data_IF_535380112246
#
_entry.id   IF_535380112246
#
_cell.length_a   1.000
_cell.length_b   1.000
_cell.length_c   1.000
_cell.angle_alpha   90.00
_cell.angle_beta   90.00
_cell.angle_gamma   90.00
#
_symmetry.space_group_name_H-M   'P 1'
#
loop_
_entity.id
_entity.type
_entity.pdbx_description
1 polymer ?
#
# COMPACT_ATOMS: atom_id res chain seq x y z
N UNK A 1 -31.26 -10.98 -31.50
CA UNK A 1 -30.78 -10.74 -30.14
C UNK A 1 -29.50 -9.89 -30.40
N UNK A 2 -29.62 -8.65 -29.78
CA UNK A 2 -28.13 -7.94 -29.65
C UNK A 2 -27.27 -8.78 -28.57
N UNK A 3 -26.00 -9.44 -28.80
CA UNK A 3 -25.14 -10.03 -28.18
C UNK A 3 -24.20 -8.57 -27.47
N UNK A 4 -24.97 -8.79 -26.02
CA UNK A 4 -24.18 -8.02 -25.07
C UNK A 4 -22.87 -8.05 -24.86
N UNK A 5 -21.81 -7.74 -25.70
CA UNK A 5 -20.43 -7.65 -26.04
C UNK A 5 -20.05 -6.99 -24.18
N UNK A 6 -20.33 -7.75 -22.69
CA UNK A 6 -19.67 -6.94 -21.97
C UNK A 6 -18.03 -6.64 -22.26
N UNK A 7 -17.69 -5.34 -22.94
CA UNK A 7 -16.35 -5.64 -22.58
C UNK A 7 -15.92 -6.06 -21.09
N UNK A 8 -15.25 -6.91 -21.08
CA UNK A 8 -14.49 -6.86 -19.56
C UNK A 8 -13.22 -6.57 -20.34
N UNK A 9 -12.89 -4.92 -20.04
CA UNK A 9 -11.65 -4.75 -20.38
C UNK A 9 -10.43 -5.58 -19.41
N UNK A 10 -10.11 -6.00 -19.90
CA UNK A 10 -9.34 -6.94 -19.36
C UNK A 10 -7.68 -6.31 -19.20
N UNK A 11 -7.22 -5.56 -17.98
CA UNK A 11 -6.16 -5.10 -17.84
C UNK A 11 -5.19 -6.22 -17.56
N UNK A 12 -3.92 -5.65 -18.64
CA UNK A 12 -2.86 -7.08 -18.77
C UNK A 12 -1.82 -6.45 -17.38
N UNK A 13 -1.11 -6.78 -16.68
CA UNK A 13 0.17 -6.41 -15.68
C UNK A 13 0.97 -7.48 -15.90
N UNK A 14 1.79 -7.26 -16.83
CA UNK A 14 3.18 -7.44 -17.31
C UNK A 14 4.50 -6.67 -17.04
N UNK A 15 5.15 -7.08 -15.55
CA UNK A 15 6.18 -6.15 -15.68
C UNK A 15 7.13 -6.62 -14.82
N UNK A 16 8.56 -6.36 -14.62
CA UNK A 16 9.73 -6.38 -14.13
C UNK A 16 9.61 -6.01 -12.36
N UNK A 17 9.10 -4.93 -12.15
CA UNK A 17 8.95 -4.59 -10.79
C UNK A 17 8.05 -5.46 -9.61
N UNK A 18 7.45 -6.23 -10.64
CA UNK A 18 6.82 -7.27 -9.52
C UNK A 18 7.40 -7.95 -9.05
N UNK A 19 9.00 -8.30 -9.19
CA UNK A 19 10.27 -8.96 -8.59
C UNK A 19 10.67 -8.44 -7.23
N UNK A 20 10.10 -7.44 -7.16
CA UNK A 20 10.39 -6.26 -5.93
C UNK A 20 9.03 -6.79 -4.68
N UNK A 21 8.42 -7.45 -5.18
CA UNK A 21 7.44 -8.22 -4.25
C UNK A 21 7.54 -9.61 -4.50
N UNK A 22 8.82 -10.01 -5.07
CA UNK A 22 8.89 -11.32 -5.10
C UNK A 22 8.49 -11.90 -5.83
N UNK A 23 8.16 -11.80 -6.90
CA UNK A 23 7.23 -12.05 -8.40
C UNK A 23 8.40 -12.90 -8.95
N UNK A 24 8.49 -14.45 -9.60
CA UNK A 24 9.43 -15.32 -10.19
C UNK A 24 10.25 -15.69 -9.30
N UNK A 25 9.93 -16.16 -7.81
CA UNK A 25 10.13 -17.28 -6.83
C UNK A 25 8.83 -18.08 -7.90
N UNK A 26 9.14 -19.66 -7.68
CA UNK A 26 8.16 -20.72 -7.38
C UNK A 26 7.25 -20.67 -5.65
N UNK A 27 5.99 -20.50 -5.66
CA UNK A 27 5.48 -19.67 -4.71
C UNK A 27 5.27 -18.57 -4.32
N UNK A 28 5.49 -17.69 -4.65
CA UNK A 28 5.88 -16.27 -4.52
C UNK A 28 4.45 -15.76 -3.63
N UNK A 29 3.45 -16.00 -4.36
CA UNK A 29 1.66 -15.67 -4.30
C UNK A 29 1.11 -16.65 -2.59
N UNK A 30 1.97 -17.68 -2.67
CA UNK A 30 1.20 -18.91 -1.45
C UNK A 30 2.03 -18.62 -0.13
N UNK A 31 3.31 -18.06 -0.32
CA UNK A 31 3.91 -18.44 0.59
C UNK A 31 4.53 -16.76 1.30
N UNK A 32 3.85 -16.28 0.60
CA UNK A 32 3.91 -14.82 1.04
C UNK A 32 2.67 -14.15 1.69
N UNK A 33 2.38 -14.45 2.56
CA UNK A 33 0.58 -14.43 2.67
C UNK A 33 0.79 -12.35 3.61
N UNK A 34 1.61 -11.74 3.27
CA UNK A 34 1.95 -10.66 3.70
C UNK A 34 1.76 -9.37 2.40
N UNK A 35 1.30 -10.40 0.99
CA UNK A 35 1.19 -9.67 -0.03
C UNK A 35 -0.19 -8.57 0.39
N UNK A 36 -0.29 -7.34 0.57
CA UNK A 36 -1.41 -6.64 0.41
C UNK A 36 -1.41 -6.16 -1.23
N UNK A 37 -3.02 -6.36 -1.36
CA UNK A 37 -3.37 -5.59 -2.78
C UNK A 37 -4.69 -4.40 -2.31
N UNK A 38 -5.04 -3.15 -3.22
CA UNK A 38 -5.95 -2.60 -3.41
C UNK A 38 -6.22 -2.32 -5.00
N UNK A 39 -7.26 -2.12 -5.31
CA UNK A 39 -7.83 -2.15 -6.70
C UNK A 39 -8.63 -0.87 -6.36
N UNK A 40 -8.10 -0.20 -8.17
CA UNK A 40 -8.89 0.70 -8.33
C UNK A 40 -9.50 0.84 -10.44
N UNK A 41 -9.73 1.24 -10.44
CA UNK A 41 -10.82 1.42 -11.73
C UNK A 41 -9.74 0.86 -13.02
N UNK A 42 -9.06 1.72 -12.71
CA UNK A 42 -7.39 1.69 -14.04
C UNK A 42 -6.26 1.06 -13.35
N UNK A 43 -6.51 1.34 -12.29
CA UNK A 43 -4.90 0.79 -10.99
C UNK A 43 -4.83 -0.14 -9.92
N UNK A 44 -3.94 -0.64 -9.71
CA UNK A 44 -3.89 -1.66 -9.00
C UNK A 44 -2.46 -1.50 -8.08
N UNK A 45 -2.47 -1.20 -6.64
CA UNK A 45 -1.56 -1.47 -5.86
C UNK A 45 -1.33 -2.48 -5.21
N UNK A 46 -0.16 -2.89 -5.27
CA UNK A 46 0.54 -4.08 -4.13
C UNK A 46 1.39 -3.64 -3.40
N UNK A 47 1.28 -4.47 -2.27
CA UNK A 47 2.93 -3.94 -1.37
C UNK A 47 2.92 -5.27 -0.36
N UNK A 48 4.39 -5.43 -0.23
CA UNK A 48 4.69 -6.27 0.80
C UNK A 48 5.31 -5.49 2.09
N UNK A 49 5.59 -6.45 2.91
CA UNK A 49 6.50 -5.96 4.55
C UNK A 49 7.03 -3.85 4.68
N UNK A 50 7.60 -3.34 3.24
CA UNK A 50 8.47 -2.27 3.31
C UNK A 50 8.18 -2.21 1.53
N UNK A 51 7.83 -2.34 0.62
CA UNK A 51 7.79 -1.70 -0.40
C UNK A 51 6.05 -1.44 -0.70
N UNK A 52 5.83 -0.20 -1.99
CA UNK A 52 4.24 -0.29 -2.32
C UNK A 52 4.64 -0.14 -3.54
N UNK A 53 3.93 -1.29 -4.37
CA UNK A 53 4.09 -0.60 -6.06
C UNK A 53 2.99 -0.52 -6.57
N UNK A 54 2.71 0.52 -7.29
CA UNK A 54 1.34 1.00 -8.11
C UNK A 54 1.56 0.83 -9.37
N UNK A 55 0.96 0.10 -9.86
CA UNK A 55 0.58 -0.52 -10.98
C UNK A 55 -0.63 0.63 -12.02
N UNK A 56 -0.53 0.73 -13.02
CA UNK A 56 -1.92 1.18 -14.09
C UNK A 56 -1.81 0.16 -15.57
N UNK A 57 -3.39 0.12 -15.85
CA UNK A 57 -3.69 -0.34 -17.08
C UNK A 57 -4.27 0.63 -18.01
N UNK A 58 -4.15 1.62 -17.85
CA UNK A 58 -4.73 2.46 -18.65
C UNK A 58 -4.16 3.12 -19.69
N UNK A 59 -4.12 3.28 -21.02
CA UNK A 59 -3.53 3.74 -22.03
C UNK A 59 -3.25 4.68 -22.68
N UNK A 60 -3.56 5.65 -21.82
CA UNK A 60 -3.53 7.00 -21.46
C UNK A 60 -2.30 8.29 -21.34
N UNK A 61 -1.26 7.69 -21.04
CA UNK A 61 0.05 8.91 -20.81
C UNK A 61 1.34 7.40 -21.41
N UNK A 62 2.19 8.30 -21.75
CA UNK A 62 3.36 7.64 -22.05
C UNK A 62 4.34 7.90 -20.70
N UNK A 63 4.25 8.06 -19.46
CA UNK A 63 4.63 8.07 -18.13
C UNK A 63 3.93 8.02 -17.21
N UNK A 64 4.16 6.96 -16.29
CA UNK A 64 3.45 6.80 -15.13
C UNK A 64 2.92 5.71 -15.18
N UNK A 65 2.94 4.77 -14.07
CA UNK A 65 3.51 3.33 -13.71
C UNK A 65 4.17 2.41 -14.46
N UNK A 66 5.07 1.67 -13.86
CA UNK A 66 5.01 1.55 -12.70
C UNK A 66 5.82 2.19 -11.49
N UNK A 67 5.41 2.62 -10.08
CA UNK A 67 5.88 3.26 -9.45
C UNK A 67 6.27 2.57 -8.55
N UNK A 68 6.88 2.67 -7.77
CA UNK A 68 7.80 1.98 -6.24
C UNK A 68 7.89 3.16 -5.24
N UNK A 69 7.53 3.04 -4.24
CA UNK A 69 7.45 3.49 -2.86
C UNK A 69 7.97 3.04 -1.75
N UNK A 70 9.01 3.49 -1.64
CA UNK A 70 9.17 2.79 -0.15
C UNK A 70 9.40 3.64 1.29
N UNK A 71 8.30 3.18 1.80
CA UNK A 71 8.56 3.88 3.14
C UNK A 71 9.72 4.47 4.38
N UNK A 72 9.87 5.18 4.57
CA UNK A 72 10.33 5.21 5.86
C UNK A 72 9.97 4.49 7.56
N UNK A 73 10.47 3.31 7.21
CA UNK A 73 9.90 2.72 8.42
C UNK A 73 10.91 2.21 9.73
N UNK A 74 10.93 2.57 10.88
CA UNK A 74 11.76 1.99 11.59
C UNK A 74 12.36 0.68 11.26
N UNK A 75 13.99 0.87 11.78
CA UNK A 75 14.45 -0.68 11.21
C UNK A 75 14.64 -1.66 12.57
N UNK A 76 14.65 -0.35 13.60
CA UNK A 76 14.88 -1.15 14.76
C UNK A 76 13.44 -1.64 15.52
N UNK A 77 12.49 -1.42 15.47
CA UNK A 77 11.25 -1.85 15.77
C UNK A 77 10.80 -2.70 14.45
N UNK A 78 11.39 -3.18 13.42
CA UNK A 78 10.21 -4.23 12.54
C UNK A 78 9.58 -3.49 12.20
N UNK A 79 9.50 -2.48 11.76
CA UNK A 79 7.75 -1.72 11.52
C UNK A 79 7.80 -2.25 9.93
N UNK A 80 6.71 -2.76 9.75
CA UNK A 80 6.10 -2.91 8.42
C UNK A 80 4.88 -2.71 8.47
N UNK A 81 4.22 -2.58 7.03
CA UNK A 81 3.07 -2.03 6.22
C UNK A 81 2.07 -3.03 6.46
N UNK A 82 1.19 -2.86 6.70
CA UNK A 82 0.02 -3.80 7.72
C UNK A 82 -1.60 -3.98 7.03
N UNK A 83 -1.89 -2.44 6.23
CA UNK A 83 -2.98 -2.23 5.50
C UNK A 83 -2.29 -1.21 4.11
N UNK A 84 -3.34 -1.31 3.19
CA UNK A 84 -2.94 -0.94 2.16
C UNK A 84 -4.34 -0.36 1.45
N UNK A 85 -4.91 0.90 1.20
CA UNK A 85 -5.80 1.71 0.99
C UNK A 85 -5.34 2.56 -0.38
N UNK A 86 -6.92 2.70 -1.13
CA UNK A 86 -7.37 3.62 -1.99
C UNK A 86 -7.98 4.98 -0.48
N UNK A 87 -7.67 6.01 -0.88
CA UNK A 87 -8.46 7.50 0.26
C UNK A 87 -8.79 8.36 -1.40
N UNK A 88 -10.13 8.29 -1.48
CA UNK A 88 -10.78 9.44 -2.70
C UNK A 88 -11.17 10.18 -2.43
N UNK A 89 -11.17 11.63 -2.58
CA UNK A 89 -11.23 12.78 -2.24
C UNK A 89 -11.86 13.68 -3.43
N UNK A 90 -13.20 13.63 -3.75
CA UNK A 90 -13.49 14.41 -5.56
C UNK A 90 -12.61 13.22 -6.40
N UNK A 91 -12.33 14.14 -7.49
CA UNK A 91 -11.44 13.95 -8.44
C UNK A 91 -9.83 13.83 -7.83
N UNK A 92 -9.72 13.85 -6.30
CA UNK A 92 -8.20 13.33 -6.24
C UNK A 92 -8.27 12.29 -5.42
N UNK A 93 -7.41 11.26 -5.56
CA UNK A 93 -6.72 9.99 -4.82
C UNK A 93 -5.61 9.93 -4.59
N UNK A 94 -5.15 9.32 -3.29
CA UNK A 94 -4.08 9.28 -3.03
C UNK A 94 -3.76 7.67 -1.92
N UNK A 95 -2.95 6.89 -1.81
CA UNK A 95 -2.21 6.29 -1.31
C UNK A 95 -2.35 6.03 0.15
N UNK A 96 -2.92 5.29 0.83
CA UNK A 96 -2.80 5.32 1.89
C UNK A 96 -1.91 3.66 2.71
N UNK A 97 -1.17 3.69 3.80
CA UNK A 97 -0.34 2.72 3.91
C UNK A 97 -0.59 2.85 5.58
N UNK A 98 -0.65 1.43 6.22
CA UNK A 98 -0.87 1.55 7.79
C UNK A 98 0.45 0.80 7.76
N UNK A 99 0.97 1.58 8.90
CA UNK A 99 2.22 0.22 9.34
C UNK A 99 1.56 -0.54 11.05
N UNK A 100 2.33 -1.53 11.05
CA UNK A 100 2.72 -2.41 12.38
C UNK A 100 2.65 -1.30 13.89
N UNK A 101 3.61 -0.18 13.50
CA UNK A 101 3.60 0.97 14.73
C UNK A 101 2.64 1.76 14.52
N UNK A 102 1.47 1.65 14.31
CA UNK A 102 0.30 2.51 14.29
C UNK A 102 0.26 3.65 13.27
N UNK A 103 1.65 3.73 12.36
CA UNK A 103 1.07 5.21 11.31
C UNK A 103 0.42 4.69 10.26
N UNK A 104 -0.42 6.09 10.13
CA UNK A 104 -0.94 5.89 8.56
C UNK A 104 -0.45 7.05 7.68
N UNK A 105 0.11 6.81 6.85
CA UNK A 105 0.97 7.07 5.93
C UNK A 105 -0.08 7.20 4.12
N UNK A 106 0.45 8.45 3.97
CA UNK A 106 -0.38 9.16 3.03
C UNK A 106 0.12 9.37 1.75
N UNK A 107 0.41 9.05 0.76
CA UNK A 107 1.15 9.37 -0.31
C UNK A 107 0.26 9.96 -1.71
N UNK A 108 0.95 10.66 -2.31
CA UNK A 108 0.68 10.89 -3.69
C UNK A 108 0.62 9.91 -4.70
N UNK A 109 -0.31 9.85 -5.73
CA UNK A 109 0.71 9.29 -7.24
C UNK A 109 1.63 9.36 -7.70
N UNK A 110 2.34 10.01 -7.26
CA UNK A 110 3.80 10.61 -7.67
C UNK A 110 4.91 9.31 -6.71
N UNK A 111 4.39 9.65 -5.82
CA UNK A 111 5.25 8.72 -4.77
C UNK A 111 5.57 9.41 -3.80
N UNK A 112 5.20 10.89 -3.37
CA UNK A 112 5.85 11.99 -2.46
C UNK A 112 4.60 11.38 -0.94
N UNK A 113 5.86 11.54 -0.16
CA UNK A 113 4.61 11.53 0.92
C UNK A 113 3.82 12.67 1.38
N UNK A 114 2.82 12.83 1.36
CA UNK A 114 2.03 13.88 1.93
C UNK A 114 1.51 14.03 3.10
N UNK A 115 1.69 13.11 4.12
CA UNK A 115 1.23 13.09 5.44
C UNK A 115 1.60 11.81 6.45
N UNK A 116 2.15 11.70 7.74
CA UNK A 116 2.46 10.78 8.55
C UNK A 116 1.16 11.17 9.35
N UNK A 117 0.77 10.19 9.81
CA UNK A 117 -0.39 10.73 11.30
C UNK A 117 0.18 9.30 12.32
N UNK A 118 0.04 9.57 13.54
CA UNK A 118 -0.05 8.12 14.33
C UNK A 118 -0.92 7.82 14.68
N UNK A 119 -1.81 7.09 14.02
CA UNK A 119 -3.06 6.40 15.21
C UNK A 119 -3.09 6.25 16.44
N UNK A 120 -3.52 7.54 17.21
CA UNK A 120 -3.69 7.32 18.75
C UNK A 120 -4.24 6.27 19.08
N UNK A 121 -4.19 5.26 19.51
CA UNK A 121 -4.63 4.01 20.22
C UNK A 121 -3.28 4.50 21.32
N UNK A 122 -4.01 5.16 22.27
CA UNK A 122 -3.04 5.21 23.21
C UNK A 122 -3.57 3.82 24.90
N UNK A 123 -2.73 3.32 24.41
CA UNK A 123 -2.39 1.78 25.32
C UNK A 123 -1.87 2.08 26.40
N UNK A 124 -0.72 2.81 26.70
CA UNK A 124 0.26 2.96 27.77
C UNK A 124 -0.10 4.45 28.24
N UNK A 125 -1.14 4.43 29.32
CA UNK A 125 -1.35 5.29 29.99
C UNK A 125 -1.75 4.60 31.53
N UNK A 126 -1.48 3.66 31.40
CA UNK A 126 -1.67 2.84 32.78
C UNK A 126 -0.84 2.11 33.23
N UNK A 127 0.73 2.61 33.24
CA UNK A 127 1.80 2.07 33.90
C UNK A 127 2.47 2.91 34.64
N UNK A 128 1.50 4.64 35.15
CA UNK A 128 2.73 5.31 35.87
C UNK A 128 1.82 4.77 37.18
N UNK A 129 2.19 3.74 37.84
CA UNK A 129 3.35 3.73 38.94
C UNK A 129 3.03 3.57 39.92
N UNK A 130 2.63 3.18 40.68
CA UNK A 130 2.23 3.10 42.28
C UNK A 130 3.80 3.12 42.93
N UNK A 131 4.32 4.28 43.62
CA UNK A 131 5.76 4.25 44.67
C UNK A 131 5.51 5.90 44.98
N UNK A 132 5.62 5.77 46.21
CA UNK A 132 6.48 6.80 46.63
C UNK A 132 5.32 8.41 47.09
N UNK A 133 4.37 8.13 47.95
CA UNK A 133 4.63 9.53 49.01
C UNK A 133 4.81 8.54 50.30
N UNK A 134 5.54 8.74 51.47
CA UNK A 134 5.64 8.45 52.94
C UNK A 134 4.83 9.84 53.74
#
# INVERSE_FOLDING_TARGET
>A
MAKRSYKTELGCIACDELRELGAGKPNWLVETPHLLCAIDTHSLLLANRSTILLLSWSDNSAASPPLKIRPDLSPIDAESITALEWLVFGDNRVIVAGTSSGYLLLYSLRGDLIHRQLDRCDCLDTARGDELQS
#
